data_IF_343565421207
#
_entry.id   IF_343565421207
#
_cell.length_a   1.000
_cell.length_b   1.000
_cell.length_c   1.000
_cell.angle_alpha   90.00
_cell.angle_beta   90.00
_cell.angle_gamma   90.00
#
_symmetry.space_group_name_H-M   'P 1'
#
loop_
_entity.id
_entity.type
_entity.pdbx_description
1 polymer ?
#
# COMPACT_ATOMS: atom_id res chain seq x y z
N UNK A 1 -8.81 14.36 12.66
CA UNK A 1 -10.04 14.33 13.35
C UNK A 1 -9.79 14.11 14.84
N UNK A 2 -9.88 14.66 16.19
CA UNK A 2 -9.83 13.99 17.06
C UNK A 2 -10.31 12.87 17.81
N UNK A 3 -10.12 11.63 18.21
CA UNK A 3 -10.50 10.60 18.30
C UNK A 3 -11.58 10.48 18.82
N UNK A 4 -12.27 11.66 20.14
CA UNK A 4 -13.29 11.51 20.88
C UNK A 4 -14.50 12.32 19.81
N UNK A 5 -14.29 12.89 18.49
CA UNK A 5 -15.55 13.27 17.82
C UNK A 5 -15.28 12.21 16.38
N UNK A 6 -14.79 11.29 16.16
CA UNK A 6 -14.78 10.28 15.32
C UNK A 6 -16.24 9.65 14.93
N UNK A 7 -16.90 8.96 16.37
CA UNK A 7 -18.15 8.35 16.19
C UNK A 7 -18.89 9.25 15.42
N UNK A 8 -18.86 10.94 16.34
CA UNK A 8 -19.56 11.57 15.85
C UNK A 8 -20.16 12.21 14.37
N UNK A 9 -19.00 12.39 13.78
CA UNK A 9 -18.97 12.38 12.07
C UNK A 9 -19.46 11.43 11.42
N UNK A 10 -19.28 9.95 12.07
CA UNK A 10 -19.42 8.78 11.38
C UNK A 10 -20.81 8.54 11.48
N UNK A 11 -21.67 9.16 12.86
CA UNK A 11 -22.73 8.83 12.74
C UNK A 11 -23.20 9.74 12.00
N UNK A 12 -22.84 11.07 11.42
CA UNK A 12 -23.50 12.10 10.25
C UNK A 12 -23.81 11.80 9.41
N UNK A 13 -22.87 10.96 8.85
CA UNK A 13 -22.58 10.20 7.18
C UNK A 13 -24.04 9.38 7.32
N UNK A 14 -23.83 8.46 8.17
CA UNK A 14 -24.76 7.10 8.55
C UNK A 14 -25.97 7.55 8.79
N UNK A 15 -26.21 8.81 9.48
CA UNK A 15 -27.53 9.49 9.51
C UNK A 15 -28.52 10.06 7.52
N UNK A 16 -27.36 10.57 7.24
CA UNK A 16 -27.47 11.01 5.94
C UNK A 16 -27.47 9.88 4.57
N UNK A 17 -26.77 8.48 4.87
CA UNK A 17 -27.11 7.69 4.01
C UNK A 17 -28.28 6.41 4.10
N UNK A 18 -28.83 6.49 5.79
CA UNK A 18 -29.63 6.21 5.90
C UNK A 18 -31.03 6.60 5.13
N UNK A 19 -31.56 5.45 4.64
CA UNK A 19 -32.78 5.84 4.12
C UNK A 19 -32.74 6.32 2.44
N UNK A 20 -31.38 5.97 2.10
CA UNK A 20 -30.92 6.87 0.88
C UNK A 20 -30.08 5.56 -0.05
N UNK A 21 -30.07 5.89 -1.31
CA UNK A 21 -29.10 4.87 -2.23
C UNK A 21 -28.42 5.40 -2.53
N UNK A 22 -27.30 5.37 -1.25
CA UNK A 22 -26.01 5.92 -1.45
C UNK A 22 -25.08 4.85 -0.23
N UNK A 23 -24.26 4.49 -1.05
CA UNK A 23 -23.01 4.01 0.08
C UNK A 23 -22.22 4.49 0.55
N UNK A 24 -21.34 4.30 1.96
CA UNK A 24 -20.39 5.21 2.34
C UNK A 24 -19.39 4.28 2.15
N UNK A 25 -18.38 4.46 1.88
CA UNK A 25 -16.73 3.77 2.53
C UNK A 25 -16.15 4.99 3.04
N UNK A 26 -15.81 4.72 4.57
CA UNK A 26 -14.66 5.43 5.32
C UNK A 26 -13.35 4.12 5.23
N UNK A 27 -12.39 5.03 4.67
CA UNK A 27 -11.02 4.89 4.86
C UNK A 27 -10.17 5.23 5.98
N UNK A 28 -9.95 3.87 7.20
CA UNK A 28 -9.26 4.96 8.33
C UNK A 28 -8.55 4.02 8.88
N UNK A 29 -7.17 4.29 9.52
CA UNK A 29 -6.63 3.13 10.49
C UNK A 29 -7.16 2.23 11.29
N UNK A 30 -7.02 1.49 11.27
CA UNK A 30 -7.99 0.54 12.54
C UNK A 30 -7.62 0.64 14.14
N UNK A 31 -6.59 1.01 14.40
CA UNK A 31 -5.97 1.02 15.22
C UNK A 31 -5.92 2.55 16.54
N UNK A 32 -6.51 3.69 15.29
CA UNK A 32 -6.63 4.78 14.99
C UNK A 32 -7.88 5.85 15.15
N UNK A 33 -8.88 4.66 15.19
CA UNK A 33 -9.85 4.91 14.55
C UNK A 33 -11.01 4.34 15.35
N UNK A 34 -11.99 5.27 16.10
CA UNK A 34 -13.24 4.83 17.25
C UNK A 34 -14.35 5.17 16.19
N UNK A 35 -15.50 4.01 16.05
CA UNK A 35 -16.59 4.17 15.36
C UNK A 35 -17.49 4.47 16.05
N UNK A 36 -17.95 3.89 17.21
CA UNK A 36 -19.09 3.60 18.13
C UNK A 36 -18.39 3.96 19.40
N UNK A 37 -19.64 5.06 20.09
CA UNK A 37 -19.80 5.46 21.46
C UNK A 37 -20.64 4.77 22.17
N UNK A 38 -21.06 3.79 22.82
CA UNK A 38 -21.85 3.45 23.62
C UNK A 38 -22.46 4.52 24.71
N UNK A 39 -23.70 4.37 24.23
CA UNK A 39 -24.67 5.62 25.70
C UNK A 39 -25.82 5.40 25.06
N UNK A 40 -26.79 6.36 25.60
CA UNK A 40 -28.41 6.66 25.23
C UNK A 40 -28.52 7.32 24.65
N UNK A 41 -28.65 7.95 23.64
CA UNK A 41 -28.67 7.19 22.61
C UNK A 41 -26.77 6.76 22.17
N UNK A 42 -26.92 5.72 21.48
CA UNK A 42 -25.41 5.17 20.76
C UNK A 42 -25.33 6.10 19.40
N UNK A 43 -23.76 6.16 19.37
CA UNK A 43 -23.38 7.04 18.64
C UNK A 43 -22.31 6.87 17.51
N UNK A 44 -22.65 6.89 16.07
CA UNK A 44 -21.37 6.14 15.52
C UNK A 44 -22.10 5.26 14.69
N UNK A 45 -21.14 4.20 14.32
CA UNK A 45 -21.51 3.18 13.38
C UNK A 45 -21.41 1.49 14.08
N UNK A 46 -21.91 0.90 14.30
CA UNK A 46 -21.57 -0.39 15.04
C UNK A 46 -21.37 -1.76 14.26
N UNK A 47 -20.09 -1.78 13.87
CA UNK A 47 -19.43 -3.36 13.06
C UNK A 47 -20.28 -4.67 13.06
N UNK A 48 -20.23 -5.09 12.23
CA UNK A 48 -21.45 -6.49 12.05
C UNK A 48 -22.83 -6.12 12.35
N UNK A 49 -23.51 -5.01 12.69
CA UNK A 49 -24.89 -4.75 12.47
C UNK A 49 -24.90 -3.83 11.76
N UNK A 50 -24.10 -2.51 11.40
CA UNK A 50 -24.76 -1.37 10.46
C UNK A 50 -23.33 -1.53 9.35
N UNK A 51 -22.30 -1.43 10.00
CA UNK A 51 -21.05 -1.93 8.61
C UNK A 51 -20.32 -3.16 8.51
N UNK A 52 -19.51 -3.36 7.83
CA UNK A 52 -18.66 -4.52 7.37
C UNK A 52 -17.50 -3.89 7.50
N UNK A 53 -16.09 -4.20 7.96
CA UNK A 53 -14.74 -3.97 7.79
C UNK A 53 -14.28 -4.70 6.29
N UNK A 54 -13.42 -3.93 5.84
CA UNK A 54 -12.68 -4.39 4.65
C UNK A 54 -11.45 -4.16 5.26
N UNK A 55 -10.33 -5.52 5.80
CA UNK A 55 -9.27 -5.12 5.53
C UNK A 55 -8.64 -4.97 4.53
N UNK A 56 -7.76 -3.76 4.21
CA UNK A 56 -7.11 -3.38 3.03
C UNK A 56 -5.30 -3.95 3.43
N UNK A 57 -5.29 -4.39 4.69
CA UNK A 57 -3.56 -4.52 5.01
C UNK A 57 -3.26 -5.90 4.33
N UNK A 58 -2.99 -5.73 3.47
CA UNK A 58 -1.94 -7.17 2.39
C UNK A 58 -0.82 -7.42 3.21
N UNK A 59 -0.60 -8.07 3.95
CA UNK A 59 0.62 -8.43 4.94
C UNK A 59 1.21 -10.42 3.93
N UNK A 60 2.60 -10.03 4.51
CA UNK A 60 3.70 -11.18 3.87
C UNK A 60 2.94 -12.49 4.64
N UNK A 61 1.71 -12.12 5.20
CA UNK A 61 1.52 -13.85 5.71
C UNK A 61 0.41 -14.01 4.46
N UNK A 62 -0.27 -13.98 3.72
CA UNK A 62 -0.47 -14.03 2.32
C UNK A 62 0.09 -13.91 1.18
N UNK A 63 1.31 -14.47 0.98
CA UNK A 63 2.39 -13.95 -0.02
C UNK A 63 1.76 -13.47 -1.22
N UNK A 64 1.01 -15.05 -1.50
CA UNK A 64 0.79 -15.43 -3.00
C UNK A 64 -0.54 -14.29 -3.10
N UNK A 65 -0.79 -14.27 -2.43
CA UNK A 65 -2.38 -12.91 -2.95
C UNK A 65 -1.26 -11.20 -2.68
N UNK A 66 -0.84 -11.03 -1.85
CA UNK A 66 -0.25 -9.94 -1.59
C UNK A 66 1.26 -9.34 -3.03
N UNK A 67 1.67 -10.42 -3.54
CA UNK A 67 2.21 -10.12 -4.67
C UNK A 67 1.25 -10.12 -5.70
N UNK A 68 0.33 -11.16 -5.70
CA UNK A 68 -0.54 -10.72 -7.01
C UNK A 68 -0.92 -9.63 -6.91
N UNK A 69 -1.59 -8.93 -6.17
CA UNK A 69 -2.44 -7.55 -5.99
C UNK A 69 -1.06 -6.90 -6.33
N UNK A 70 0.00 -6.77 -5.85
CA UNK A 70 1.01 -5.63 -5.89
C UNK A 70 1.09 -5.68 -7.48
N UNK A 71 1.50 -6.92 -7.66
CA UNK A 71 2.33 -6.69 -9.68
C UNK A 71 0.57 -6.59 -10.38
N UNK A 72 -0.80 -6.61 -10.03
CA UNK A 72 -1.98 -5.99 -10.77
C UNK A 72 -2.14 -4.41 -10.49
N UNK A 73 -1.47 -3.96 -9.64
CA UNK A 73 -1.56 -2.01 -8.88
C UNK A 73 -0.07 -1.89 -10.26
N UNK A 74 0.81 -2.65 -10.25
CA UNK A 74 2.25 -2.27 -11.04
C UNK A 74 1.37 -1.94 -12.46
N UNK A 75 1.14 -3.60 -13.14
CA UNK A 75 0.62 -3.47 -14.22
C UNK A 75 -0.19 -2.60 -14.89
N UNK A 76 -1.19 -2.17 -13.99
CA UNK A 76 -2.15 -1.59 -14.52
C UNK A 76 -0.96 0.06 -14.63
N UNK A 77 -0.06 0.50 -14.28
CA UNK A 77 0.84 1.87 -14.86
C UNK A 77 1.41 1.31 -15.78
N UNK A 78 1.69 -0.04 -15.98
CA UNK A 78 3.15 -0.48 -16.77
C UNK A 78 1.83 -0.32 -18.15
N UNK A 79 0.54 -0.71 -19.00
CA UNK A 79 -0.15 -1.09 -19.03
C UNK A 79 -0.50 0.48 -19.86
N UNK A 80 -0.72 1.56 -19.12
CA UNK A 80 -0.47 3.01 -19.23
C UNK A 80 0.30 3.81 -19.76
N UNK A 81 1.91 3.23 -19.28
CA UNK A 81 2.76 3.71 -20.00
C UNK A 81 2.92 2.96 -20.96
N UNK A 82 2.51 2.01 -21.52
CA UNK A 82 2.76 1.04 -23.12
C UNK A 82 3.94 0.00 -22.61
N UNK A 83 4.27 -0.30 -21.88
CA UNK A 83 5.08 -0.94 -20.99
C UNK A 83 4.92 -2.39 -20.42
N UNK A 84 5.56 -3.78 -20.94
CA UNK A 84 5.24 -5.07 -20.66
C UNK A 84 6.13 -4.99 -18.84
N UNK A 85 5.97 -5.64 -18.64
CA UNK A 85 6.70 -5.74 -17.05
C UNK A 85 7.69 -7.22 -16.80
N UNK A 86 7.45 -7.87 -18.21
CA UNK A 86 8.82 -9.26 -18.28
C UNK A 86 9.66 -8.33 -19.08
N UNK A 87 9.68 -7.03 -19.91
CA UNK A 87 10.70 -6.26 -20.47
C UNK A 87 11.65 -5.23 -20.03
N UNK A 88 11.14 -5.34 -18.77
CA UNK A 88 11.57 -4.41 -17.48
C UNK A 88 11.84 -5.21 -15.87
N UNK A 89 11.90 -6.23 -15.61
CA UNK A 89 11.89 -7.22 -14.39
C UNK A 89 12.09 -8.53 -15.12
N UNK A 90 13.17 -8.97 -14.70
CA UNK A 90 14.04 -10.28 -14.25
C UNK A 90 13.19 -11.04 -13.42
N UNK A 91 13.18 -12.29 -13.58
CA UNK A 91 12.09 -13.62 -13.00
C UNK A 91 12.74 -13.18 -11.43
N UNK A 92 13.68 -12.81 -10.56
CA UNK A 92 14.47 -12.67 -9.36
C UNK A 92 14.28 -11.89 -8.90
N UNK A 93 13.67 -10.77 -9.75
CA UNK A 93 13.16 -9.13 -9.21
C UNK A 93 12.21 -9.03 -8.45
N UNK A 94 10.86 -9.96 -9.10
CA UNK A 94 9.12 -9.65 -8.48
C UNK A 94 9.33 -10.37 -7.29
N UNK A 95 9.75 -11.84 -6.86
CA UNK A 95 10.04 -11.78 -5.19
C UNK A 95 10.55 -11.17 -4.77
N UNK A 96 11.90 -10.73 -4.57
CA UNK A 96 12.84 -9.77 -4.09
C UNK A 96 12.02 -8.91 -3.83
N UNK A 97 11.29 -7.80 -4.84
CA UNK A 97 10.44 -6.38 -4.89
C UNK A 97 9.45 -6.77 -3.85
N UNK A 98 8.86 -7.90 -3.97
CA UNK A 98 7.82 -7.59 -2.57
C UNK A 98 8.53 -8.30 -1.25
N UNK A 99 9.20 -8.88 -1.09
CA UNK A 99 9.92 -9.04 0.36
C UNK A 99 10.57 -7.92 0.95
N UNK A 100 11.47 -6.99 -0.04
CA UNK A 100 11.90 -5.78 0.59
C UNK A 100 11.02 -4.60 0.61
N UNK A 101 9.86 -5.06 0.65
CA UNK A 101 9.03 -3.68 0.43
C UNK A 101 7.88 -3.91 1.57
N UNK A 102 8.08 -5.09 2.12
CA UNK A 102 7.29 -5.95 3.27
C UNK A 102 5.87 -5.67 3.18
N UNK A 103 5.47 -6.15 2.07
CA UNK A 103 4.15 -5.99 1.28
C UNK A 103 3.43 -4.72 1.20
N UNK A 104 3.78 -3.68 1.63
CA UNK A 104 3.21 -2.33 1.42
C UNK A 104 3.70 -1.84 0.35
N UNK A 105 2.47 -1.54 -0.10
CA UNK A 105 1.97 -0.88 -1.56
C UNK A 105 2.93 0.72 -1.98
N UNK A 106 2.71 1.21 -0.86
CA UNK A 106 3.58 2.37 -1.36
C UNK A 106 5.47 2.30 -1.11
N UNK A 107 5.53 1.28 -0.57
CA UNK A 107 6.98 0.94 -0.01
C UNK A 107 7.55 0.45 -1.63
N UNK A 108 6.27 -0.70 -1.88
CA UNK A 108 6.82 -1.40 -3.07
C UNK A 108 6.81 -0.50 -4.55
N UNK A 109 5.88 0.53 -4.94
CA UNK A 109 6.12 1.54 -5.87
C UNK A 109 7.45 1.97 -5.61
N UNK A 110 8.14 2.71 -4.44
CA UNK A 110 9.24 2.94 -4.18
C UNK A 110 10.14 2.39 -4.47
N UNK A 111 10.21 1.62 -4.09
CA UNK A 111 11.74 0.65 -4.39
C UNK A 111 11.93 0.32 -5.86
N UNK A 112 10.46 0.25 -6.41
CA UNK A 112 10.15 -0.16 -8.01
C UNK A 112 10.88 1.47 -8.78
N UNK A 113 10.36 2.45 -8.61
CA UNK A 113 10.94 3.23 -9.26
C UNK A 113 12.65 3.50 -8.78
N UNK A 114 13.42 3.53 -7.78
CA UNK A 114 14.70 3.45 -7.55
C UNK A 114 15.34 2.43 -7.97
N UNK A 115 15.11 0.92 -7.95
CA UNK A 115 15.59 -0.21 -8.75
C UNK A 115 15.63 0.61 -10.29
N UNK A 116 14.43 1.08 -11.10
CA UNK A 116 14.57 1.41 -12.30
C UNK A 116 16.09 2.26 -12.43
N UNK A 117 15.82 3.52 -11.59
CA UNK A 117 17.45 4.69 -11.46
C UNK A 117 18.85 3.58 -11.44
N UNK A 118 18.58 2.38 -10.34
CA UNK A 118 19.62 1.79 -9.99
C UNK A 118 20.21 0.92 -11.30
N UNK A 119 19.04 0.69 -11.80
CA UNK A 119 19.74 -0.55 -13.12
C UNK A 119 20.25 0.42 -14.42
N UNK A 120 19.29 1.58 -14.50
CA UNK A 120 20.33 2.82 -15.36
C UNK A 120 21.45 3.20 -14.94
N UNK A 121 21.37 3.44 -14.22
CA UNK A 121 23.19 4.04 -13.58
C UNK A 121 24.25 3.07 -13.77
N UNK A 122 23.88 1.62 -13.94
CA UNK A 122 24.98 0.42 -14.12
C UNK A 122 25.91 0.83 -15.05
N UNK A 123 26.87 0.50 -14.59
CA UNK A 123 28.14 1.16 -16.02
C UNK A 123 28.21 -0.18 -17.27
N UNK A 124 28.49 0.20 -18.36
CA UNK A 124 28.74 -0.10 -19.60
C UNK A 124 28.75 -2.28 -19.34
N UNK A 125 29.71 -1.82 -18.74
CA UNK A 125 30.43 -3.06 -18.28
C UNK A 125 29.83 -3.98 -17.42
N UNK A 126 28.55 -3.92 -16.49
CA UNK A 126 27.81 -4.92 -16.55
C UNK A 126 26.89 -5.60 -17.59
N UNK A 127 27.63 -6.87 -17.74
CA UNK A 127 26.35 -8.42 -18.34
C UNK A 127 25.51 -8.69 -17.67
N UNK A 128 24.36 -8.02 -16.48
CA UNK A 128 23.29 -7.98 -16.36
C UNK A 128 22.27 -7.51 -17.41
N UNK A 129 22.37 -6.71 -18.05
CA UNK A 129 21.42 -6.44 -18.98
C UNK A 129 20.43 -4.87 -18.59
N UNK A 130 19.63 -4.74 -19.44
CA UNK A 130 18.40 -3.78 -18.98
C UNK A 130 17.47 -4.08 -18.26
N UNK A 131 17.53 -5.30 -18.01
CA UNK A 131 16.07 -5.35 -16.41
C UNK A 131 16.63 -5.50 -15.42
N UNK A 132 15.24 -5.27 -14.64
CA UNK A 132 16.12 -4.83 -13.52
C UNK A 132 15.77 -6.61 -13.22
N UNK A 133 17.71 -6.67 -11.79
CA UNK A 133 17.13 -7.73 -11.15
C UNK A 133 17.15 -8.06 -9.61
N UNK A 134 17.60 -9.07 -9.16
CA UNK A 134 17.00 -9.27 -7.49
C UNK A 134 18.34 -8.31 -7.05
N UNK A 135 19.51 -7.79 -7.34
CA UNK A 135 20.35 -6.81 -6.55
C UNK A 135 20.06 -5.56 -6.81
N UNK A 136 19.65 -5.45 -8.00
CA UNK A 136 18.75 -4.10 -8.34
C UNK A 136 18.10 -3.43 -7.11
N UNK A 137 17.20 -4.34 -6.71
CA UNK A 137 16.35 -4.18 -5.80
C UNK A 137 16.74 -3.89 -4.78
N UNK A 138 17.42 -4.97 -4.06
CA UNK A 138 18.78 -4.97 -3.27
C UNK A 138 19.31 -3.43 -2.74
N UNK A 139 19.91 -2.91 -3.83
CA UNK A 139 20.73 -1.72 -3.57
C UNK A 139 19.38 -0.48 -3.10
N UNK A 140 18.89 -0.15 -4.23
CA UNK A 140 17.19 0.31 -3.86
C UNK A 140 16.30 0.26 -2.83
N UNK A 141 16.44 -0.91 -2.20
CA UNK A 141 15.69 -1.57 -0.82
C UNK A 141 16.92 -0.98 0.43
N UNK A 142 17.81 -0.83 0.34
CA UNK A 142 18.95 -0.67 1.23
C UNK A 142 19.34 1.13 1.00
N UNK A 143 19.14 1.93 -0.06
CA UNK A 143 19.23 3.45 0.09
C UNK A 143 17.38 4.04 0.22
N UNK A 144 16.33 3.17 0.20
CA UNK A 144 15.14 3.32 1.03
C UNK A 144 14.93 3.38 2.12
N UNK A 145 15.51 2.59 2.92
CA UNK A 145 15.40 2.19 4.19
C UNK A 145 16.53 3.24 5.05
N UNK A 146 17.59 3.92 4.40
CA UNK A 146 18.63 4.98 4.37
C UNK A 146 17.71 6.40 4.70
N UNK A 147 16.76 6.57 3.86
CA UNK A 147 16.14 7.68 3.55
C UNK A 147 15.08 7.38 4.95
N UNK A 148 14.52 6.27 5.05
CA UNK A 148 13.24 6.19 6.02
C UNK A 148 13.64 6.73 7.20
N UNK A 149 14.85 5.78 7.95
CA UNK A 149 15.37 6.25 8.93
C UNK A 149 15.28 7.58 9.53
N UNK A 150 16.20 8.33 7.94
CA UNK A 150 16.87 9.72 8.55
C UNK A 150 15.50 10.66 8.69
N UNK A 151 14.61 10.29 7.52
CA UNK A 151 12.85 11.07 7.99
C UNK A 151 12.73 10.69 9.60
N UNK A 152 12.24 9.42 9.84
CA UNK A 152 12.24 9.38 11.35
C UNK A 152 12.91 9.81 13.01
N UNK A 153 13.89 9.58 12.58
CA UNK A 153 15.21 10.74 13.39
C UNK A 153 14.39 12.33 12.99
N UNK A 154 13.97 12.91 12.42
CA UNK A 154 13.56 14.35 11.89
C UNK A 154 12.40 14.54 12.45
N UNK A 155 11.30 13.20 12.93
CA UNK A 155 10.21 13.67 13.42
C UNK A 155 10.26 13.26 14.93
#
# INVERSE_FOLDING_TARGET
IARRDQPDLIDYFHRIAKNNRLWVKIGTIRHRTDWYRNGDPPIGMKLGDEADEIDLDLTLEKYSLTKAFLFKVLDAFAEESGVALDDVLASGARDRLVLASGGVARDFLTIFRRSVDVARERPVTSNRGPRIGAEDVNRASGEHDQTKRDELRRD
#
